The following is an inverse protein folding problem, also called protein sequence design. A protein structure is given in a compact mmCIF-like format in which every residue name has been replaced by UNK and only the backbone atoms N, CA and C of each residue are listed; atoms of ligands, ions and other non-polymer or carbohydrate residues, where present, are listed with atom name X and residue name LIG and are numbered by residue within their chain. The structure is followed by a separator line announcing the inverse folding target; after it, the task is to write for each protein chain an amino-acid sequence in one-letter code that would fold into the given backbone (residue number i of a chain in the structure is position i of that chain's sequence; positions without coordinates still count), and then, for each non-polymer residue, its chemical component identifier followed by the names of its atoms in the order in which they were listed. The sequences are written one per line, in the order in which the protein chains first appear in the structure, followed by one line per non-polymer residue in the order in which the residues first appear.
data_IF_716147467348
#
_entry.id   IF_716147467348
#
_cell.length_a   1.000
_cell.length_b   1.000
_cell.length_c   1.000
_cell.angle_alpha   90.00
_cell.angle_beta   90.00
_cell.angle_gamma   90.00
#
_symmetry.space_group_name_H-M   'P 1'
#
loop_
_entity.id
_entity.type
_entity.pdbx_description
1 polymer ?
#
# COMPACT_ATOMS: atom_id res chain seq x y z
N UNK A 1 -7.37 -30.51 13.32
CA UNK A 1 -8.29 -30.55 13.10
C UNK A 1 -9.53 -28.98 13.85
N UNK A 2 -8.82 -27.84 13.88
CA UNK A 2 -10.00 -26.54 14.29
C UNK A 2 -11.11 -26.17 13.60
N UNK A 3 -12.54 -26.41 13.94
CA UNK A 3 -13.75 -26.31 13.64
C UNK A 3 -13.83 -27.05 11.80
N UNK A 4 -13.70 -28.23 11.84
CA UNK A 4 -13.60 -28.41 10.59
C UNK A 4 -13.19 -28.39 8.86
N UNK A 5 -12.81 -27.16 9.44
CA UNK A 5 -11.79 -26.58 7.78
C UNK A 5 -10.66 -27.74 7.58
N UNK A 6 -10.81 -27.83 6.32
CA UNK A 6 -9.57 -28.57 5.97
C UNK A 6 -8.11 -27.98 5.79
N UNK A 7 -7.28 -27.70 6.12
CA UNK A 7 -5.33 -27.40 5.87
C UNK A 7 -4.50 -27.97 5.25
N UNK A 8 -4.24 -27.53 4.04
CA UNK A 8 -3.25 -27.91 3.14
C UNK A 8 -1.86 -26.85 3.89
N UNK A 9 -0.68 -27.79 4.41
CA UNK A 9 0.56 -27.01 4.99
C UNK A 9 0.04 -25.61 5.57
N UNK A 10 -1.01 -25.71 6.27
CA UNK A 10 -1.05 -24.39 7.02
C UNK A 10 -1.99 -23.61 6.41
N UNK A 11 -2.64 -23.86 5.53
CA UNK A 11 -3.52 -22.57 4.09
C UNK A 11 -4.80 -23.68 4.22
N UNK A 12 -5.56 -23.07 4.50
CA UNK A 12 -7.20 -23.74 4.30
C UNK A 12 -7.57 -23.57 2.85
N UNK A 13 -7.33 -25.23 2.57
CA UNK A 13 -7.88 -25.59 2.03
C UNK A 13 -9.29 -25.46 1.01
N UNK A 14 -9.61 -24.76 0.13
CA UNK A 14 -10.58 -24.23 -0.91
C UNK A 14 -10.99 -25.50 -1.53
N UNK A 15 -12.13 -26.46 -1.84
CA UNK A 15 -12.91 -26.84 -2.56
C UNK A 15 -12.79 -26.67 -4.02
N UNK A 16 -13.43 -27.37 -4.92
CA UNK A 16 -14.06 -27.27 -6.44
C UNK A 16 -15.67 -26.92 -6.10
N UNK A 17 -15.04 -25.40 -5.41
CA UNK A 17 -16.62 -23.99 -5.75
C UNK A 17 -16.36 -23.09 -6.75
N UNK A 18 -16.68 -23.05 -7.16
CA UNK A 18 -16.12 -21.47 -8.18
C UNK A 18 -16.81 -20.27 -7.70
N UNK A 19 -17.83 -20.29 -6.54
CA UNK A 19 -18.62 -19.05 -5.76
C UNK A 19 -17.64 -18.89 -5.45
N UNK A 20 -17.10 -19.65 -4.12
CA UNK A 20 -16.02 -19.32 -2.89
C UNK A 20 -15.35 -19.02 -3.85
N UNK A 21 -14.27 -19.55 -4.48
CA UNK A 21 -13.27 -19.14 -5.18
C UNK A 21 -13.46 -17.96 -5.43
N UNK A 22 -14.70 -17.13 -6.20
CA UNK A 22 -14.79 -15.73 -6.93
C UNK A 22 -14.89 -14.91 -5.77
N UNK A 23 -15.27 -15.32 -4.71
CA UNK A 23 -15.33 -14.33 -3.30
C UNK A 23 -14.46 -14.45 -2.61
N UNK A 24 -13.28 -15.19 -2.72
CA UNK A 24 -11.59 -15.15 -2.07
C UNK A 24 -11.27 -14.09 -3.30
N UNK A 25 -11.38 -14.57 -4.70
CA UNK A 25 -10.80 -13.57 -5.42
C UNK A 25 -10.70 -11.91 -5.56
N UNK A 26 -12.22 -11.57 -5.28
CA UNK A 26 -13.01 -10.61 -5.43
C UNK A 26 -12.69 -10.14 -4.21
N UNK A 27 -12.30 -10.23 -2.89
CA UNK A 27 -11.74 -10.08 -1.83
C UNK A 27 -10.61 -9.11 -1.94
N UNK A 28 -9.73 -10.51 -2.26
CA UNK A 28 -8.04 -10.50 -1.94
C UNK A 28 -7.32 -9.58 -3.30
N UNK A 29 -8.71 -9.27 -4.24
CA UNK A 29 -8.34 -8.55 -5.36
C UNK A 29 -8.84 -7.18 -5.31
N UNK A 30 -10.39 -7.24 -5.31
CA UNK A 30 -11.10 -6.17 -5.79
C UNK A 30 -11.37 -4.92 -4.83
N UNK A 31 -11.31 -6.03 -3.47
CA UNK A 31 -11.16 -4.88 -2.15
C UNK A 31 -10.17 -3.64 -1.96
N UNK A 32 -10.71 -2.34 -1.06
CA UNK A 32 -10.02 -1.44 -0.87
C UNK A 32 -8.69 -1.53 -0.52
N UNK A 33 -8.76 -2.92 0.48
CA UNK A 33 -7.35 -3.23 0.77
C UNK A 33 -6.54 -4.17 0.64
N UNK A 34 -7.04 -4.69 -0.73
CA UNK A 34 -6.45 -5.34 -1.89
C UNK A 34 -5.97 -4.68 -3.03
N UNK A 35 -6.59 -3.61 -3.33
CA UNK A 35 -5.80 -2.17 -3.59
C UNK A 35 -5.66 -2.64 -5.70
N UNK A 36 -6.28 -3.87 -5.88
CA UNK A 36 -6.24 -3.98 -7.28
C UNK A 36 -5.02 -4.09 -7.89
N UNK A 37 -3.94 -4.99 -7.35
CA UNK A 37 -2.39 -5.49 -7.43
C UNK A 37 -2.67 -6.25 -9.06
N UNK A 38 -1.42 -6.38 -9.25
CA UNK A 38 -1.21 -7.42 -10.35
C UNK A 38 -1.39 -8.87 -9.92
N UNK A 39 -1.41 -9.70 -10.95
CA UNK A 39 -1.45 -11.19 -11.01
C UNK A 39 -0.22 -11.81 -9.47
N UNK A 40 0.91 -11.49 -9.80
CA UNK A 40 2.00 -11.89 -8.77
C UNK A 40 1.76 -11.31 -7.03
N UNK A 41 1.01 -10.06 -7.15
CA UNK A 41 0.82 -9.91 -5.92
C UNK A 41 -0.39 -10.23 -5.24
N UNK A 42 -1.30 -10.34 -5.85
CA UNK A 42 -2.72 -10.86 -5.72
C UNK A 42 -2.77 -12.19 -5.03
N UNK A 43 -2.20 -13.32 -5.79
CA UNK A 43 -1.56 -14.88 -5.42
C UNK A 43 -1.27 -14.91 -4.39
N UNK A 44 0.27 -14.12 -4.19
CA UNK A 44 0.92 -13.74 -2.84
C UNK A 44 -0.03 -13.81 -1.61
N UNK A 45 -0.30 -13.06 -2.13
CA UNK A 45 -1.76 -12.74 -0.76
C UNK A 45 -2.76 -13.66 -0.55
N UNK A 46 -3.31 -14.40 -1.53
CA UNK A 46 -4.54 -15.43 -1.85
C UNK A 46 -3.51 -16.78 -1.21
N UNK A 47 -2.20 -16.88 -1.52
CA UNK A 47 -1.43 -17.92 -0.94
C UNK A 47 -0.85 -17.93 0.48
N UNK A 48 -1.07 -17.14 1.04
CA UNK A 48 -0.71 -16.57 2.52
C UNK A 48 -1.61 -17.58 3.39
N UNK A 49 -2.80 -17.68 2.70
CA UNK A 49 -4.03 -17.89 3.84
C UNK A 49 -4.72 -19.20 3.12
N UNK A 50 -5.03 -19.48 1.76
CA UNK A 50 -5.54 -20.13 1.21
C UNK A 50 -4.92 -21.33 -0.02
N UNK A 51 -5.13 -22.57 -0.28
CA UNK A 51 -5.22 -23.06 -1.40
C UNK A 51 -5.96 -24.16 -1.86
N UNK A 52 -5.79 -24.38 -3.30
CA UNK A 52 -6.57 -24.98 -3.77
C UNK A 52 -5.78 -25.07 -5.07
N UNK A 53 -6.10 -26.68 -6.06
CA UNK A 53 -5.33 -26.91 -7.44
C UNK A 53 -5.44 -25.75 -8.42
N UNK A 54 -4.53 -25.37 -9.45
CA UNK A 54 -4.42 -24.61 -10.58
C UNK A 54 -5.04 -23.04 -10.07
N UNK A 55 -4.54 -22.76 -8.49
CA UNK A 55 -4.90 -21.16 -8.33
C UNK A 55 -4.04 -20.10 -8.56
N UNK A 56 -2.71 -20.55 -9.46
CA UNK A 56 -1.99 -19.85 -9.88
C UNK A 56 -2.57 -19.15 -11.61
N UNK A 57 -2.82 -20.31 -11.93
CA UNK A 57 -4.02 -20.10 -13.23
C UNK A 57 -5.25 -18.92 -12.89
N UNK A 58 -5.75 -19.65 -12.46
CA UNK A 58 -7.22 -18.96 -12.00
C UNK A 58 -7.43 -17.93 -11.41
N UNK A 59 -5.95 -17.18 -10.50
CA UNK A 59 -5.55 -15.94 -10.32
C UNK A 59 -5.22 -14.95 -11.00
N UNK A 60 -4.56 -15.34 -12.38
CA UNK A 60 -3.73 -14.78 -13.53
C UNK A 60 -5.06 -14.20 -14.35
N UNK A 61 -6.19 -15.39 -14.96
CA UNK A 61 -7.28 -15.10 -15.78
C UNK A 61 -8.04 -14.36 -14.81
N UNK A 62 -8.19 -14.18 -13.84
CA UNK A 62 -9.13 -13.11 -13.00
C UNK A 62 -8.69 -11.93 -13.10
N UNK A 63 -7.03 -11.79 -12.40
CA UNK A 63 -6.79 -10.51 -12.50
C UNK A 63 -6.72 -10.01 -14.15
N UNK A 64 -6.57 -10.71 -15.16
CA UNK A 64 -6.25 -10.61 -16.57
C UNK A 64 -7.81 -9.64 -17.02
N UNK A 65 -9.37 -10.79 -16.63
CA UNK A 65 -9.89 -10.06 -16.71
C UNK A 65 -10.76 -8.72 -16.30
N UNK A 66 -9.97 -8.37 -15.14
CA UNK A 66 -10.73 -7.97 -14.28
C UNK A 66 -10.43 -6.06 -15.03
N UNK A 67 -11.81 -5.33 -15.30
CA UNK A 67 -12.15 -4.42 -15.86
C UNK A 67 -11.57 -3.19 -15.30
N UNK A 68 -11.28 -2.60 -14.13
CA UNK A 68 -11.03 -1.68 -13.26
C UNK A 68 -9.22 -1.70 -13.81
N UNK A 69 -9.04 -3.24 -13.16
CA UNK A 69 -7.19 -3.32 -13.76
C UNK A 69 -7.21 -2.94 -15.53
N UNK A 70 -7.99 -3.41 -16.40
CA UNK A 70 -7.55 -3.05 -17.73
C UNK A 70 -7.77 -1.83 -17.92
N UNK A 71 -8.73 -0.69 -17.30
CA UNK A 71 -8.95 0.95 -17.19
C UNK A 71 -7.54 1.60 -17.29
N UNK A 72 -7.36 1.32 -16.10
CA UNK A 72 -6.53 2.01 -14.94
C UNK A 72 -5.06 1.82 -14.85
N UNK A 73 -4.60 0.26 -15.26
CA UNK A 73 -3.40 0.34 -15.52
C UNK A 73 -2.97 0.75 -16.89
N UNK A 74 -1.07 1.38 -16.18
CA UNK A 74 -0.09 1.80 -17.19
C UNK A 74 0.30 0.78 -18.07
N UNK A 75 0.72 0.90 -19.33
CA UNK A 75 1.12 -0.24 -19.78
C UNK A 75 2.54 0.00 -19.71
N UNK A 76 3.77 -0.84 -19.04
CA UNK A 76 4.71 -0.72 -18.75
C UNK A 76 5.62 -0.88 -20.16
N UNK A 77 6.52 0.53 -20.79
CA UNK A 77 7.72 -0.11 -21.25
C UNK A 77 8.50 -0.45 -20.47
N UNK A 78 9.94 -1.54 -21.50
CA UNK A 78 10.71 -1.37 -20.83
C UNK A 78 11.90 -0.02 -21.33
N UNK A 79 12.19 0.67 -19.75
CA UNK A 79 13.15 2.01 -19.92
C UNK A 79 14.40 1.88 -20.55
N UNK A 80 14.83 2.76 -21.46
CA UNK A 80 16.33 2.47 -21.92
C UNK A 80 17.15 3.11 -21.17
N UNK A 81 18.18 2.79 -20.73
CA UNK A 81 18.98 3.52 -20.64
C UNK A 81 19.99 2.43 -19.51
N UNK A 82 21.65 2.83 -19.07
CA UNK A 82 21.96 2.40 -18.18
C UNK A 82 21.69 3.02 -16.83
N UNK A 83 21.95 1.78 -16.33
CA UNK A 83 21.63 1.86 -14.44
C UNK A 83 22.87 2.21 -13.70
N UNK A 84 22.62 3.81 -13.16
CA UNK A 84 23.64 3.88 -12.12
C UNK A 84 22.70 3.84 -10.45
N UNK A 85 22.85 2.79 -10.11
CA UNK A 85 22.66 1.81 -9.06
C UNK A 85 22.81 3.02 -8.13
N UNK A 86 22.15 3.89 -7.24
CA UNK A 86 22.76 3.92 -5.42
C UNK A 86 22.51 3.14 -4.91
N UNK A 87 23.62 3.36 -4.17
CA UNK A 87 24.08 2.70 -2.87
C UNK A 87 22.98 1.78 -1.57
N UNK A 88 23.31 0.17 -1.51
CA UNK A 88 22.31 -0.44 -0.95
C UNK A 88 22.48 -0.08 0.36
N UNK A 89 21.03 0.38 1.06
CA UNK A 89 20.81 0.83 2.26
C UNK A 89 21.32 -0.34 3.36
N UNK A 90 21.81 -0.26 4.64
CA UNK A 90 21.83 -0.85 5.80
C UNK A 90 20.34 -1.32 6.56
N UNK A 91 19.67 -0.34 6.92
CA UNK A 91 18.57 -0.19 7.66
C UNK A 91 17.19 0.07 7.26
N UNK A 92 16.39 0.03 7.98
CA UNK A 92 14.73 0.97 7.50
C UNK A 92 15.54 2.25 8.00
N UNK A 93 14.37 3.88 7.33
CA UNK A 93 14.41 5.14 7.47
C UNK A 93 15.68 5.57 7.75
N UNK A 94 17.06 5.27 7.33
CA UNK A 94 18.05 5.79 7.12
C UNK A 94 18.32 6.56 5.90
N UNK A 95 17.55 6.60 5.13
CA UNK A 95 17.52 7.19 3.40
C UNK A 95 15.80 7.39 3.10
N UNK A 96 15.50 8.21 2.81
CA UNK A 96 14.03 8.10 2.40
C UNK A 96 14.05 8.89 1.40
N UNK A 97 12.92 8.87 0.50
CA UNK A 97 12.56 9.70 -0.69
C UNK A 97 11.45 10.17 -0.59
N UNK A 98 11.25 11.85 -0.54
CA UNK A 98 9.74 12.90 -0.61
C UNK A 98 9.78 12.96 -1.70
N UNK A 99 8.19 13.11 -2.23
CA UNK A 99 7.43 13.60 -3.16
C UNK A 99 6.49 14.20 -3.42
N UNK A 100 5.39 15.16 -4.32
CA UNK A 100 4.41 15.82 -4.16
C UNK A 100 3.40 15.14 -5.18
N UNK A 101 2.41 14.45 -5.05
CA UNK A 101 1.49 14.57 -5.97
C UNK A 101 0.37 15.94 -5.76
N UNK A 102 0.42 16.54 -7.13
CA UNK A 102 0.02 17.68 -6.83
C UNK A 102 -1.60 17.61 -8.09
N UNK A 103 -2.26 18.84 -7.89
CA UNK A 103 -3.38 18.93 -8.41
C UNK A 103 -4.21 17.80 -9.07
N UNK A 104 -4.39 17.49 -7.64
CA UNK A 104 -5.76 16.69 -7.59
C UNK A 104 -7.27 17.49 -6.60
N UNK A 105 -7.85 16.89 -7.56
CA UNK A 105 -9.62 17.28 -7.12
C UNK A 105 -9.86 17.34 -5.07
N UNK A 106 -10.21 18.66 -5.16
CA UNK A 106 -10.16 18.81 -3.59
C UNK A 106 -10.83 17.93 -2.61
N UNK A 107 -10.91 17.27 -1.86
CA UNK A 107 -11.29 16.15 -0.79
C UNK A 107 -10.61 16.33 0.70
N UNK A 108 -11.94 17.27 1.49
CA UNK A 108 -11.83 17.37 2.18
C UNK A 108 -10.83 18.52 2.94
N UNK A 109 -10.84 19.39 2.15
CA UNK A 109 -10.03 20.70 2.35
C UNK A 109 -8.79 20.23 1.81
N UNK A 110 -7.98 19.20 1.33
CA UNK A 110 -6.59 18.44 0.67
C UNK A 110 -6.74 18.65 -0.96
N UNK A 111 -5.65 18.82 -1.57
CA UNK A 111 -5.46 18.99 -2.93
C UNK A 111 -4.43 18.52 -3.27
N UNK A 112 -3.60 17.88 -2.38
CA UNK A 112 -1.77 17.40 -2.66
C UNK A 112 -2.11 15.94 -1.70
N UNK A 113 -0.60 15.58 -1.82
CA UNK A 113 -0.19 14.50 -1.02
C UNK A 113 1.15 14.76 -0.70
N UNK A 114 1.83 14.67 -0.08
CA UNK A 114 2.71 14.55 0.31
C UNK A 114 3.36 12.67 0.60
N UNK A 115 4.64 12.46 -0.43
CA UNK A 115 4.69 10.60 -0.25
C UNK A 115 5.90 10.76 0.13
N UNK A 116 6.15 9.90 1.45
CA UNK A 116 7.32 9.48 1.84
C UNK A 116 7.75 8.49 1.70
N UNK A 117 9.01 7.96 1.11
CA UNK A 117 9.38 6.34 1.12
C UNK A 117 10.45 6.21 1.64
N UNK A 118 10.42 5.23 2.48
CA UNK A 118 11.92 4.51 2.60
C UNK A 118 12.60 3.54 2.27
N UNK A 119 13.62 3.97 1.55
CA UNK A 119 14.63 3.62 0.21
C UNK A 119 14.89 2.03 0.63
N UNK A 120 14.85 1.24 2.15
CA UNK A 120 15.29 0.38 2.64
C UNK A 120 14.24 -0.72 2.40
N UNK A 121 13.20 -0.31 3.12
CA UNK A 121 11.89 -1.45 3.43
C UNK A 121 10.98 -1.20 2.25
N UNK A 122 10.84 -0.37 1.55
CA UNK A 122 9.98 0.57 0.63
C UNK A 122 8.67 1.08 1.55
N UNK A 123 8.61 0.79 2.79
CA UNK A 123 7.48 1.71 3.25
C UNK A 123 7.17 3.02 2.76
N UNK A 124 5.88 3.10 2.69
CA UNK A 124 5.50 4.53 2.01
C UNK A 124 4.39 5.21 3.63
N UNK A 125 4.28 6.60 3.40
CA UNK A 125 3.39 7.14 4.01
C UNK A 125 2.45 8.52 2.73
N UNK A 126 1.41 8.07 3.23
CA UNK A 126 0.77 9.48 2.18
C UNK A 126 -0.27 10.29 3.44
N UNK A 127 0.19 11.46 2.77
CA UNK A 127 0.12 12.29 4.02
C UNK A 127 -0.72 13.78 3.35
N UNK A 128 -2.13 13.83 3.10
CA UNK A 128 -2.71 14.74 3.09
C UNK A 128 -2.75 16.45 3.15
N UNK A 129 -2.45 16.77 2.40
CA UNK A 129 -2.12 18.42 2.31
C UNK A 129 -2.89 19.78 1.74
N UNK A 130 -3.33 20.48 1.99
CA UNK A 130 -3.85 21.77 1.20
C UNK A 130 -3.42 22.11 0.45
N UNK A 131 -3.57 22.77 -0.29
CA UNK A 131 -2.69 24.33 -1.61
C UNK A 131 -1.62 24.77 -0.91
N UNK A 132 -2.25 25.61 0.17
CA UNK A 132 -1.48 26.76 0.40
C UNK A 132 -0.99 25.75 1.59
N UNK A 133 -0.25 24.61 2.16
CA UNK A 133 0.42 24.65 3.10
C UNK A 133 1.90 24.58 3.21
N UNK A 134 1.63 25.83 4.22
CA UNK A 134 3.43 26.26 4.08
C UNK A 134 4.24 25.57 4.49
N UNK A 135 5.90 25.80 4.04
CA UNK A 135 6.87 24.86 4.60
C UNK A 135 7.11 24.66 6.08
N UNK A 136 6.76 25.96 6.82
CA UNK A 136 6.44 25.79 7.99
C UNK A 136 6.01 24.24 8.67
N UNK A 137 4.67 24.13 8.21
CA UNK A 137 4.03 23.09 8.34
C UNK A 137 4.07 21.97 7.94
N UNK A 138 4.63 21.80 6.50
CA UNK A 138 5.37 20.29 6.02
C UNK A 138 6.64 20.10 6.87
N UNK A 139 7.44 20.55 7.25
CA UNK A 139 8.30 20.91 8.61
C UNK A 139 7.40 20.10 9.93
N UNK A 140 6.46 20.73 10.59
CA UNK A 140 6.14 20.27 11.64
C UNK A 140 5.06 18.65 11.29
N UNK A 141 4.81 18.21 9.72
CA UNK A 141 3.95 16.81 9.54
C UNK A 141 5.33 16.15 9.09
N UNK A 142 6.74 16.34 8.70
CA UNK A 142 7.45 15.81 8.85
C UNK A 142 8.12 15.35 10.24
N UNK A 143 8.04 15.78 11.21
CA UNK A 143 8.35 16.18 12.57
C UNK A 143 7.22 14.53 13.18
N UNK A 144 5.63 15.07 12.93
CA UNK A 144 4.64 14.25 13.43
C UNK A 144 4.66 12.93 12.75
N UNK A 145 4.77 13.02 11.46
CA UNK A 145 4.30 11.63 10.69
C UNK A 145 5.41 10.67 10.60
N UNK A 146 6.66 11.12 10.23
CA UNK A 146 8.01 10.58 9.80
C UNK A 146 8.68 10.50 11.04
N UNK A 147 9.70 11.48 11.68
CA UNK A 147 10.33 11.55 12.72
C UNK A 147 10.07 10.77 14.01
N UNK A 148 8.48 10.94 14.77
CA UNK A 148 8.39 10.49 15.77
C UNK A 148 8.11 9.17 15.89
N UNK A 149 7.57 8.84 14.48
CA UNK A 149 7.83 7.18 14.18
C UNK A 149 9.36 6.20 13.70
N UNK A 150 9.86 7.05 12.95
CA UNK A 150 11.24 6.33 12.38
C UNK A 150 12.64 6.35 13.03
N UNK A 151 12.14 7.74 13.48
CA UNK A 151 13.66 8.57 14.00
C UNK A 151 14.20 9.80 12.75
N UNK A 152 15.17 10.36 12.83
CA UNK A 152 15.72 10.96 11.74
C UNK A 152 16.47 10.21 10.79
N UNK A 153 16.07 10.22 9.29
CA UNK A 153 16.89 9.63 8.51
C UNK A 153 18.14 10.54 8.33
N UNK A 154 18.94 10.08 7.91
CA UNK A 154 20.35 10.39 7.58
C UNK A 154 20.74 11.35 6.20
N UNK A 155 19.63 10.77 5.36
CA UNK A 155 19.42 11.88 4.26
C UNK A 155 17.76 11.71 3.60
N UNK A 156 17.49 12.76 2.62
CA UNK A 156 16.71 12.55 2.08
C UNK A 156 16.91 13.49 0.34
N UNK A 157 16.25 12.02 -0.19
CA UNK A 157 16.14 12.67 -1.60
C UNK A 157 14.79 12.83 -1.91
N UNK A 158 14.46 14.12 -2.76
CA UNK A 158 13.49 14.86 -3.35
C UNK A 158 14.07 15.25 -4.59
N UNK A 159 12.54 15.72 -5.50
CA UNK A 159 12.47 16.35 -6.61
C UNK A 159 13.49 17.49 -6.21
N UNK A 160 12.93 18.23 -7.47
CA UNK A 160 13.47 20.23 -6.95
C UNK A 160 11.98 21.12 -7.33
N UNK A 161 11.11 20.39 -6.61
CA UNK A 161 9.99 21.28 -5.70
C UNK A 161 10.54 22.48 -5.22
N UNK A 162 9.61 23.67 -5.30
CA UNK A 162 10.36 24.89 -4.46
C UNK A 162 10.15 24.91 -3.14
N UNK A 163 9.61 23.82 -2.42
CA UNK A 163 9.23 23.96 -1.06
C UNK A 163 10.44 23.10 -0.70
N UNK A 164 10.76 21.64 -1.26
CA UNK A 164 12.31 21.53 -0.52
C UNK A 164 13.24 22.37 -1.01
N UNK A 165 13.39 23.20 -1.98
CA UNK A 165 14.44 24.00 -1.64
C UNK A 165 14.40 25.44 -1.10
N UNK A 166 13.76 25.42 -0.57
CA UNK A 166 13.43 26.56 0.18
C UNK A 166 14.73 26.38 1.36
N UNK A 167 15.32 28.25 1.53
CA UNK A 167 16.25 28.35 2.55
C UNK A 167 15.56 27.77 3.95
N UNK A 168 14.36 27.88 4.36
CA UNK A 168 13.74 26.99 5.88
C UNK A 168 14.16 25.79 5.66
N UNK A 169 13.26 25.07 4.86
CA UNK A 169 14.13 23.36 4.62
C UNK A 169 15.20 23.28 4.83
N UNK A 170 15.68 23.62 3.94
CA UNK A 170 17.53 23.22 4.32
C UNK A 170 18.29 23.78 5.40
N UNK A 171 17.84 24.79 5.65
CA UNK A 171 18.16 25.32 7.37
C UNK A 171 17.88 23.86 8.04
N UNK A 172 16.59 23.66 8.14
CA UNK A 172 15.77 22.49 9.31
C UNK A 172 16.52 21.22 8.88
N UNK A 173 16.75 20.71 8.08
CA UNK A 173 17.41 19.65 7.46
C UNK A 173 19.14 19.73 7.88
N UNK A 174 19.73 20.78 7.56
CA UNK A 174 21.04 21.39 8.13
C UNK A 174 20.93 21.06 9.61
N UNK A 175 20.25 21.63 10.25
CA UNK A 175 20.45 21.54 12.05
C UNK A 175 20.15 20.51 12.66
N UNK A 176 19.15 19.33 11.85
CA UNK A 176 19.43 17.99 12.32
C UNK A 176 20.40 17.40 11.85
N UNK A 177 21.36 17.68 11.00
CA UNK A 177 21.78 16.76 10.46
C UNK A 177 21.99 16.07 9.32
N UNK A 178 20.88 16.29 8.72
CA UNK A 178 19.74 15.11 7.92
C UNK A 178 20.93 15.92 6.05
N UNK A 179 21.29 15.08 5.11
CA UNK A 179 21.77 15.20 4.09
C UNK A 179 20.85 15.16 3.26
N UNK A 180 20.32 16.56 2.18
CA UNK A 180 19.44 16.86 1.34
C UNK A 180 19.87 16.47 -0.14
N UNK A 181 19.53 15.52 -0.55
CA UNK A 181 20.57 14.88 -2.12
C UNK A 181 19.11 15.49 -3.42
N UNK A 182 19.55 16.17 -3.46
CA UNK A 182 18.31 16.73 -5.02
C UNK A 182 18.48 16.08 -6.25
N UNK A 183 17.66 15.21 -6.78
CA UNK A 183 17.03 14.31 -7.98
C UNK A 183 17.53 15.84 -9.03
N UNK A 184 18.44 14.52 -10.31
CA UNK A 184 18.67 15.75 -11.22
C UNK A 184 18.00 15.20 -12.52
N UNK A 185 17.57 16.07 -13.19
CA UNK A 185 17.05 16.06 -14.88
C UNK A 185 17.54 15.09 -15.49
N UNK A 186 18.77 14.33 -15.52
CA UNK A 186 19.46 13.43 -16.11
C UNK A 186 19.61 12.14 -15.28
N UNK A 187 19.25 11.79 -14.03
CA UNK A 187 19.65 11.02 -13.11
C UNK A 187 18.12 10.59 -13.12
N UNK A 188 16.73 10.42 -13.32
CA UNK A 188 15.56 10.42 -13.13
C UNK A 188 15.10 8.94 -12.42
N UNK A 189 16.63 7.98 -12.21
CA UNK A 189 16.71 6.89 -11.47
C UNK A 189 16.50 6.92 -9.72
N UNK A 190 17.54 8.22 -9.02
CA UNK A 190 17.47 8.68 -7.99
C UNK A 190 16.00 9.16 -7.12
N UNK A 191 14.81 9.21 -7.79
CA UNK A 191 13.52 9.15 -7.91
C UNK A 191 12.62 7.71 -8.13
N UNK A 192 13.06 7.39 -9.19
CA UNK A 192 12.13 5.76 -9.82
C UNK A 192 11.39 5.28 -8.79
N UNK A 193 11.87 5.39 -7.59
CA UNK A 193 11.06 3.95 -6.42
C UNK A 193 9.80 5.55 -5.89
N UNK A 194 9.91 6.55 -6.00
CA UNK A 194 8.79 7.32 -5.68
C UNK A 194 7.37 7.76 -6.88
N UNK A 195 8.62 7.78 -8.14
CA UNK A 195 7.62 7.80 -8.89
C UNK A 195 6.56 6.60 -8.77
N UNK A 196 7.60 5.38 -9.07
CA UNK A 196 6.34 4.09 -8.80
C UNK A 196 5.49 3.84 -7.73
N UNK A 197 5.77 4.45 -6.66
CA UNK A 197 4.87 4.63 -5.17
C UNK A 197 3.55 5.67 -5.95
N UNK A 198 4.15 6.77 -6.57
CA UNK A 198 2.96 7.44 -7.07
C UNK A 198 1.58 7.05 -8.12
N UNK A 199 2.59 6.03 -9.24
CA UNK A 199 1.91 5.46 -10.18
C UNK A 199 0.86 4.69 -9.50
N UNK A 200 1.42 3.89 -8.41
CA UNK A 200 0.53 2.37 -7.92
C UNK A 200 -0.98 3.53 -6.71
N UNK A 201 -0.55 4.46 -6.05
CA UNK A 201 -1.46 5.44 -5.46
C UNK A 201 -2.23 5.89 -6.18
N UNK A 202 -2.11 6.95 -7.33
CA UNK A 202 -2.63 7.27 -8.16
C UNK A 202 -4.11 5.84 -8.89
N UNK A 203 -2.87 4.68 -9.46
CA UNK A 203 -3.53 3.56 -9.79
C UNK A 203 -4.88 3.41 -8.75
N UNK A 204 -4.52 3.28 -7.17
CA UNK A 204 -5.60 2.47 -6.36
C UNK A 204 -6.70 3.74 -6.34
N UNK A 205 -6.27 5.14 -6.55
CA UNK A 205 -7.68 5.89 -6.34
C UNK A 205 -8.09 6.28 -7.68
N UNK A 206 -7.80 5.91 -8.59
CA UNK A 206 -8.74 5.37 -10.00
C UNK A 206 -9.39 4.74 -10.21
N UNK A 207 -9.09 3.52 -8.76
CA UNK A 207 -9.99 1.96 -8.78
C UNK A 207 -10.94 2.32 -7.48
N UNK A 208 -11.08 3.25 -7.01
CA UNK A 208 -11.69 3.43 -5.67
C UNK A 208 -12.59 4.53 -5.58
N UNK A 209 -11.79 5.75 -5.90
CA UNK A 209 -12.16 6.87 -5.65
C UNK A 209 -13.73 6.97 -6.78
N UNK A 210 -14.71 7.45 -6.26
CA UNK A 210 -16.01 8.29 -7.28
C UNK A 210 -15.97 8.78 -8.36
N UNK A 211 -16.33 8.92 -9.29
CA UNK A 211 -16.60 10.13 -10.45
C UNK A 211 -15.72 11.88 -9.84
N UNK A 212 -16.25 11.97 -9.42
CA UNK A 212 -15.93 13.36 -8.71
C UNK A 212 -14.82 13.43 -8.33
N UNK A 213 -14.03 12.40 -7.57
CA UNK A 213 -12.72 12.36 -7.32
C UNK A 213 -12.63 13.36 -5.53
N UNK A 214 -13.64 13.46 -5.00
CA UNK A 214 -13.92 14.45 -3.52
C UNK A 214 -14.01 13.78 -2.40
N UNK A 215 -13.09 12.17 -2.54
CA UNK A 215 -12.83 11.58 -0.88
C UNK A 215 -11.73 10.88 -0.90
N UNK A 216 -10.67 11.19 -1.94
CA UNK A 216 -9.59 10.19 -2.18
C UNK A 216 -8.75 10.53 -0.87
N UNK A 217 -8.71 11.46 0.04
CA UNK A 217 -8.13 11.56 1.53
C UNK A 217 -8.31 10.89 2.21
N UNK A 218 -10.53 10.59 2.59
CA UNK A 218 -10.36 9.41 2.93
C UNK A 218 -9.82 8.04 3.03
N UNK A 219 -9.33 7.44 1.55
CA UNK A 219 -8.79 6.35 0.80
C UNK A 219 -7.66 6.12 1.33
N UNK A 220 -6.88 7.56 1.98
CA UNK A 220 -5.16 6.90 2.19
C UNK A 220 -4.40 6.27 2.77
N UNK A 221 -5.00 6.17 3.97
CA UNK A 221 -5.04 5.10 4.91
C UNK A 221 -5.25 3.51 4.53
N UNK A 222 -6.18 3.24 3.81
CA UNK A 222 -6.10 2.19 2.82
C UNK A 222 -5.51 2.01 2.22
N UNK A 223 -5.00 3.40 1.53
CA UNK A 223 -4.03 2.58 0.33
C UNK A 223 -2.74 2.73 0.90
N UNK A 224 -2.04 3.07 1.90
CA UNK A 224 -1.19 2.68 2.76
C UNK A 224 -0.89 1.77 3.20
N UNK A 225 -2.02 1.32 3.75
CA UNK A 225 -2.05 -0.20 4.35
C UNK A 225 -2.04 -0.96 3.13
N UNK A 226 -3.23 -1.39 2.10
CA UNK A 226 -2.75 -1.96 1.13
C UNK A 226 -1.35 -1.90 0.30
N UNK A 227 -0.42 -0.69 -0.09
CA UNK A 227 0.54 -0.68 -0.86
C UNK A 227 1.78 -1.38 0.96
N UNK A 228 1.43 -1.31 1.75
CA UNK A 228 2.33 -1.35 2.76
C UNK A 228 2.63 -3.23 3.15
N UNK A 229 1.75 -3.40 2.93
CA UNK A 229 0.71 -4.83 3.23
C UNK A 229 1.52 -6.24 1.64
N UNK A 230 1.47 -5.36 1.03
CA UNK A 230 2.00 -6.02 -0.46
C UNK A 230 3.18 -6.35 -0.61
N UNK A 231 3.37 -7.88 -1.05
CA UNK A 231 4.36 -8.02 -1.40
C UNK A 231 4.95 -7.27 -1.90
N UNK A 232 6.40 -6.90 -2.03
CA UNK A 232 7.12 -6.24 -3.07
C UNK A 232 8.10 -7.52 -3.73
N UNK A 233 8.61 -7.22 -4.92
CA UNK A 233 9.48 -7.90 -5.55
C UNK A 233 10.97 -8.09 -5.76
N UNK A 234 11.31 -6.40 -5.02
CA UNK A 234 12.53 -6.33 -5.12
C UNK A 234 13.16 -6.56 -3.42
N UNK A 235 12.47 -6.40 -2.04
CA UNK A 235 12.40 -6.96 -1.23
C UNK A 235 12.03 -8.75 -0.98
N UNK A 236 11.33 -9.32 -1.85
CA UNK A 236 10.84 -10.54 -1.80
C UNK A 236 9.76 -10.32 -0.21
N UNK A 237 9.46 -9.56 0.49
CA UNK A 237 8.67 -9.56 1.78
C UNK A 237 7.51 -8.24 1.33
N UNK A 238 6.93 -8.05 2.16
CA UNK A 238 6.18 -6.77 2.23
C UNK A 238 6.87 -5.49 2.73
N UNK A 239 6.69 -4.25 2.54
CA UNK A 239 7.01 -3.37 3.11
C UNK A 239 7.23 -3.37 5.06
N UNK A 240 5.93 -3.76 5.03
CA UNK A 240 5.64 -3.69 6.85
C UNK A 240 6.61 -5.13 7.46
N UNK A 241 6.69 -6.20 6.64
CA UNK A 241 7.41 -7.54 7.11
C UNK A 241 9.03 -6.92 6.80
N UNK A 242 9.00 -5.97 5.91
CA UNK A 242 10.68 -5.47 5.89
C UNK A 242 10.96 -4.70 7.11
N UNK A 243 10.22 -3.87 7.44
CA UNK A 243 10.39 -2.49 8.58
C UNK A 243 10.08 -3.42 10.10
N UNK A 244 9.15 -4.34 10.30
CA UNK A 244 9.00 -4.22 11.35
C UNK A 244 8.97 -5.89 11.72
N UNK A 245 9.44 -6.75 11.25
CA UNK A 245 9.87 -7.86 10.40
C UNK A 245 8.89 -8.66 11.20
N UNK A 246 7.35 -8.51 11.08
CA UNK A 246 6.04 -9.35 11.06
C UNK A 246 5.29 -8.79 10.30
N UNK A 247 4.31 -9.46 9.55
CA UNK A 247 3.07 -9.37 8.96
C UNK A 247 2.19 -8.75 9.68
N UNK A 248 1.70 -7.30 8.93
CA UNK A 248 0.36 -7.14 9.58
C UNK A 248 -0.79 -8.27 9.99
N UNK A 249 -1.72 -8.22 10.68
CA UNK A 249 -3.35 -8.82 11.14
C UNK A 249 -4.04 -8.31 9.87
N UNK A 250 -4.68 -9.20 8.90
CA UNK A 250 -5.99 -9.13 8.42
C UNK A 250 -6.80 -9.31 8.99
N UNK A 251 -8.19 -9.37 8.75
CA UNK A 251 -9.03 -9.65 9.20
C UNK A 251 -9.38 -11.58 9.18
N UNK A 252 -8.49 -11.88 8.32
CA UNK A 252 -8.67 -13.42 8.17
C UNK A 252 -7.97 -14.09 9.24
N UNK A 253 -7.21 -13.75 9.96
CA UNK A 253 -6.48 -13.92 11.42
C UNK A 253 -7.75 -14.15 12.00
N UNK A 254 -7.88 -15.49 13.07
CA UNK A 254 -8.80 -15.77 13.64
C UNK A 254 -8.93 -14.39 14.92
N UNK A 255 -10.21 -13.50 15.07
CA UNK A 255 -10.21 -12.84 15.90
C UNK A 255 -10.56 -13.36 17.48
N UNK A 256 -10.32 -13.41 18.36
CA UNK A 256 -11.26 -13.94 19.44
C UNK A 256 -12.53 -12.86 19.77
N UNK A 257 -13.71 -13.40 19.64
CA UNK A 257 -14.73 -12.89 20.05
C UNK A 257 -15.06 -11.92 20.87
N UNK A 258 -15.01 -10.39 20.60
CA UNK A 258 -15.01 -9.46 21.04
C UNK A 258 -16.40 -9.37 22.09
N UNK A 259 -16.30 -9.74 23.04
CA UNK A 259 -17.30 -9.47 24.18
C UNK A 259 -18.42 -8.54 24.65
N UNK A 260 -17.87 -7.26 23.89
CA UNK A 260 -19.00 -6.12 23.65
C UNK A 260 -18.45 -5.19 22.73
N UNK A 261 -19.37 -4.63 21.85
CA UNK A 261 -19.09 -3.69 20.61
C UNK A 261 -19.69 -2.59 20.70
N UNK A 262 -19.37 -1.55 20.91
CA UNK A 262 -20.15 -0.20 20.39
C UNK A 262 -20.58 -0.15 19.19
N UNK A 263 -21.90 -0.05 19.26
CA UNK A 263 -22.91 0.07 17.85
C UNK A 263 -22.22 0.91 16.90
N UNK A 264 -21.29 1.89 17.01
CA UNK A 264 -20.84 2.84 16.22
C UNK A 264 -19.80 2.30 15.51
N UNK A 265 -19.08 1.49 16.62
CA UNK A 265 -17.56 0.86 16.01
C UNK A 265 -17.91 -0.11 15.28
N UNK A 266 -19.33 -0.81 15.75
CA UNK A 266 -19.51 -2.23 15.00
C UNK A 266 -19.82 -2.14 13.42
N UNK A 267 -20.46 -1.14 13.19
CA UNK A 267 -21.05 -0.64 11.68
C UNK A 267 -19.85 -0.30 10.79
N UNK A 268 -18.59 0.36 11.87
CA UNK A 268 -17.54 0.62 10.93
C UNK A 268 -16.72 -0.69 10.82
N UNK A 269 -17.08 -1.75 11.59
CA UNK A 269 -16.27 -3.06 11.38
C UNK A 269 -17.10 -4.16 10.56
N UNK A 270 -18.21 -3.74 10.86
CA UNK A 270 -18.79 -4.84 9.93
C UNK A 270 -19.20 -4.46 8.66
N UNK A 271 -19.24 -3.03 8.02
CA UNK A 271 -18.59 -2.94 6.65
C UNK A 271 -17.28 -3.15 6.31
N UNK A 272 -16.34 -3.47 7.28
CA UNK A 272 -15.39 -4.75 6.74
C UNK A 272 -15.15 -5.58 6.65
N UNK A 273 -16.03 -6.36 7.93
CA UNK A 273 -15.98 -7.55 8.32
C UNK A 273 -16.72 -8.49 7.49
N UNK A 274 -18.09 -8.12 7.04
CA UNK A 274 -19.64 -8.65 6.43
C UNK A 274 -18.97 -9.30 5.27
N UNK A 275 -18.14 -8.96 4.16
CA UNK A 275 -17.42 -10.47 3.30
C UNK A 275 -16.93 -11.30 3.60
N UNK A 276 -16.07 -11.32 5.31
CA UNK A 276 -15.18 -12.50 5.59
C UNK A 276 -16.41 -13.18 6.30
N UNK A 277 -16.90 -12.68 7.14
CA UNK A 277 -17.86 -13.30 7.80
C UNK A 277 -18.52 -14.51 6.77
N UNK A 278 -19.16 -14.28 5.78
CA UNK A 278 -19.90 -14.59 4.60
C UNK A 278 -18.99 -15.57 3.90
N UNK A 279 -17.86 -15.29 3.82
CA UNK A 279 -17.05 -16.37 3.43
C UNK A 279 -16.61 -17.46 3.55
N UNK A 280 -16.09 -16.91 5.50
CA UNK A 280 -15.77 -17.84 6.39
C UNK A 280 -17.11 -19.11 6.47
N UNK A 281 -18.40 -18.69 6.45
CA UNK A 281 -19.73 -19.61 6.44
C UNK A 281 -19.63 -20.03 5.36
N UNK A 282 -19.52 -19.66 4.11
CA UNK A 282 -19.24 -20.24 2.91
C UNK A 282 -18.12 -21.61 2.57
N UNK A 283 -16.78 -20.91 3.42
CA UNK A 283 -16.20 -22.35 3.71
C UNK A 283 -16.69 -23.69 4.38
N UNK A 284 -16.75 -23.13 5.90
CA UNK A 284 -17.61 -24.25 6.48
C UNK A 284 -18.73 -25.05 5.87
N UNK A 285 -19.73 -24.44 5.13
CA UNK A 285 -20.57 -25.14 3.98
C UNK A 285 -20.00 -25.94 3.10
N UNK A 286 -18.87 -25.46 2.62
CA UNK A 286 -18.53 -26.19 1.55
C UNK A 286 -17.81 -27.32 1.70
N UNK A 287 -17.04 -27.12 2.93
CA UNK A 287 -15.97 -28.21 3.97
C UNK A 287 -16.82 -29.30 4.18
N UNK A 288 -18.26 -29.26 5.19
CA UNK A 288 -19.02 -30.01 5.26
C UNK A 288 -20.12 -30.99 4.21
N UNK A 289 -20.26 -30.71 3.17
CA UNK A 289 -20.22 -31.11 2.07
C UNK A 289 -18.99 -32.15 1.68
#
# INVERSE_FOLDING_TARGET
MDDGLLFVKGRWYVPSNKELKNKILMAEHDSRIAGHFGQFKTLERIKANFYWPRMDQEVEEYVRSCDSCQRNKATRHKKYGLLDPLDILNRPWDDISMDFIVELSESGGHTKILVVVDRFSKMAHFIPLSTDTPIKEIANIFLREIWRLHGLPNSVVSDRDSRFQSRFWLCVMELLDVDVRMSTAFHPQTDGQTERVNQILEQYQRSYCSYQQDHWAELLPLAEHAYNSAFSESTKVSPFEANYDFSPRTHWLKTKKAKQVNTAGSNLYEGWTSVWQEMRENLERAQAR
#
